data_IF_613212856869
#
_entry.id   IF_613212856869
#
_cell.length_a   1.000
_cell.length_b   1.000
_cell.length_c   1.000
_cell.angle_alpha   90.00
_cell.angle_beta   90.00
_cell.angle_gamma   90.00
#
_symmetry.space_group_name_H-M   'P 1'
#
loop_
_entity.id
_entity.type
_entity.pdbx_description
1 polymer ?
#
# COMPACT_ATOMS: atom_id res chain seq x y z
N UNK A 1 -28.00 16.88 -3.09
CA UNK A 1 -28.88 15.51 -3.86
C UNK A 1 -27.94 14.52 -3.68
N UNK A 2 -28.21 13.56 -3.38
CA UNK A 2 -27.35 12.35 -2.83
C UNK A 2 -27.56 11.74 -4.56
N UNK A 3 -25.99 11.04 -4.85
CA UNK A 3 -25.71 10.60 -6.48
C UNK A 3 -26.40 9.45 -6.05
N UNK A 4 -27.29 9.00 -7.51
CA UNK A 4 -27.57 7.54 -7.17
C UNK A 4 -27.16 6.61 -7.56
N UNK A 5 -27.09 5.37 -6.35
CA UNK A 5 -26.36 3.80 -6.39
C UNK A 5 -26.61 2.97 -7.55
N UNK A 6 -27.14 3.39 -7.92
CA UNK A 6 -27.92 2.30 -9.32
C UNK A 6 -28.33 3.21 -10.99
N UNK A 7 -28.38 2.18 -11.66
CA UNK A 7 -28.19 2.02 -12.90
C UNK A 7 -29.81 2.46 -13.10
N UNK A 8 -30.40 3.43 -14.43
CA UNK A 8 -31.76 3.11 -14.30
C UNK A 8 -32.82 2.21 -14.84
N UNK A 9 -32.30 0.99 -14.17
CA UNK A 9 -33.03 -0.52 -14.17
C UNK A 9 -33.08 -0.70 -12.76
N UNK A 10 -32.25 0.27 -11.40
CA UNK A 10 -32.08 -0.25 -10.48
C UNK A 10 -31.41 -1.46 -10.32
N UNK A 11 -30.66 -1.86 -10.82
CA UNK A 11 -29.76 -2.53 -10.30
C UNK A 11 -28.42 -2.02 -9.44
N UNK A 12 -27.73 -2.05 -8.11
CA UNK A 12 -26.44 -1.79 -7.94
C UNK A 12 -25.73 -1.55 -8.92
N UNK A 13 -25.04 -0.29 -9.02
CA UNK A 13 -23.50 -0.61 -9.75
C UNK A 13 -22.48 -1.46 -9.48
N UNK A 14 -22.58 -2.95 -9.46
CA UNK A 14 -21.58 -3.95 -9.54
C UNK A 14 -20.55 -3.19 -9.72
N UNK A 15 -19.40 -3.12 -9.17
CA UNK A 15 -17.83 -2.79 -9.59
C UNK A 15 -17.71 -4.48 -10.31
N UNK A 16 -18.12 -4.92 -11.65
CA UNK A 16 -17.48 -5.88 -12.20
C UNK A 16 -16.27 -5.56 -13.04
N UNK A 17 -16.13 -6.53 -13.48
CA UNK A 17 -14.78 -6.56 -14.53
C UNK A 17 -15.15 -5.69 -15.51
N UNK A 18 -16.40 -5.38 -15.85
CA UNK A 18 -16.06 -4.25 -17.07
C UNK A 18 -16.07 -2.45 -16.58
N UNK A 19 -16.43 -2.26 -15.51
CA UNK A 19 -15.92 -1.09 -14.58
C UNK A 19 -14.63 -1.04 -14.96
N UNK A 20 -13.91 -1.95 -14.59
CA UNK A 20 -12.34 -1.89 -14.27
C UNK A 20 -11.58 -1.55 -16.26
N UNK A 21 -12.27 -2.41 -16.79
CA UNK A 21 -11.44 -2.35 -18.48
C UNK A 21 -12.53 -0.81 -18.96
N UNK A 22 -13.29 -0.16 -18.57
CA UNK A 22 -13.64 0.96 -19.62
C UNK A 22 -13.70 2.30 -17.97
N UNK A 23 -12.42 1.74 -17.17
CA UNK A 23 -12.17 2.98 -16.05
C UNK A 23 -11.22 3.80 -16.83
N UNK A 24 -11.80 5.30 -16.87
CA UNK A 24 -11.09 5.90 -17.80
C UNK A 24 -9.53 6.42 -16.53
N UNK A 25 -8.76 6.79 -17.24
CA UNK A 25 -7.61 7.36 -16.63
C UNK A 25 -7.50 8.39 -16.65
N UNK A 26 -6.85 9.11 -15.49
CA UNK A 26 -6.88 10.93 -15.05
C UNK A 26 -6.93 11.60 -16.45
N UNK A 27 -6.61 10.97 -17.38
CA UNK A 27 -6.23 12.13 -18.59
C UNK A 27 -7.85 12.04 -19.44
N UNK A 28 -8.60 10.91 -19.46
CA UNK A 28 -9.72 10.30 -19.96
C UNK A 28 -11.13 11.16 -18.96
N UNK A 29 -10.47 11.01 -18.01
CA UNK A 29 -11.71 12.09 -16.55
C UNK A 29 -11.11 13.37 -16.98
N UNK A 30 -10.28 14.15 -17.62
CA UNK A 30 -10.23 15.37 -17.93
C UNK A 30 -10.75 16.06 -19.12
N UNK A 31 -11.56 15.28 -20.31
CA UNK A 31 -12.02 15.34 -21.23
C UNK A 31 -13.34 15.78 -21.00
N UNK A 32 -14.00 14.72 -20.28
CA UNK A 32 -15.41 15.05 -20.03
C UNK A 32 -15.23 16.04 -18.59
N UNK A 33 -14.49 16.24 -17.67
CA UNK A 33 -14.67 17.45 -16.95
C UNK A 33 -13.99 18.50 -16.53
N UNK A 34 -14.36 19.45 -16.90
CA UNK A 34 -13.18 21.08 -16.75
C UNK A 34 -12.49 21.36 -15.64
N UNK A 35 -13.10 21.18 -14.24
CA UNK A 35 -12.71 21.04 -13.42
C UNK A 35 -11.52 19.73 -12.91
N UNK A 36 -11.57 19.26 -13.64
CA UNK A 36 -10.27 18.03 -13.82
C UNK A 36 -9.42 18.22 -14.56
N UNK A 37 -9.56 18.85 -15.82
CA UNK A 37 -8.39 19.54 -16.61
C UNK A 37 -7.71 20.27 -15.55
N UNK A 38 -8.71 21.55 -15.23
CA UNK A 38 -7.87 22.63 -14.27
C UNK A 38 -6.66 22.06 -13.27
N UNK A 39 -6.96 21.04 -12.59
CA UNK A 39 -6.65 20.33 -11.98
C UNK A 39 -5.12 19.35 -12.16
N UNK A 40 -5.13 18.91 -13.50
CA UNK A 40 -4.01 18.37 -13.95
C UNK A 40 -3.24 19.64 -14.81
N UNK A 41 -3.87 20.68 -15.54
CA UNK A 41 -3.07 21.89 -15.62
C UNK A 41 -2.16 22.72 -14.09
N UNK A 42 -2.83 22.65 -12.88
CA UNK A 42 -2.21 22.98 -11.81
C UNK A 42 -1.21 22.00 -11.11
N UNK A 43 -1.31 20.87 -11.87
CA UNK A 43 -0.29 19.93 -11.21
C UNK A 43 1.08 19.72 -12.31
N UNK A 44 0.70 20.30 -13.43
CA UNK A 44 1.97 20.50 -14.26
C UNK A 44 2.58 21.82 -14.16
N UNK A 45 1.59 22.82 -13.76
CA UNK A 45 2.60 23.99 -12.83
C UNK A 45 3.12 24.09 -11.83
N UNK A 46 3.02 22.97 -10.93
CA UNK A 46 3.52 22.55 -10.30
C UNK A 46 2.93 22.98 -8.79
N UNK A 47 1.82 23.88 -9.11
CA UNK A 47 0.68 24.11 -8.06
C UNK A 47 0.32 23.46 -7.05
N UNK A 48 -0.05 22.23 -7.40
CA UNK A 48 -0.57 21.20 -6.58
C UNK A 48 0.85 20.17 -6.43
N UNK A 49 1.22 19.85 -5.14
CA UNK A 49 2.29 18.94 -4.95
C UNK A 49 2.02 18.02 -5.31
N UNK A 50 2.11 16.57 -5.95
CA UNK A 50 1.68 15.62 -6.21
C UNK A 50 2.24 14.53 -5.03
N UNK A 51 1.40 14.35 -4.42
CA UNK A 51 1.50 13.53 -3.25
C UNK A 51 1.83 12.34 -3.34
N UNK A 52 3.09 11.73 -2.89
CA UNK A 52 3.46 10.38 -3.05
C UNK A 52 2.65 9.38 -3.14
N UNK A 53 1.95 8.18 -3.86
CA UNK A 53 1.20 7.74 -3.93
C UNK A 53 1.58 6.50 -3.03
N UNK A 54 1.12 6.05 -1.65
CA UNK A 54 1.91 5.05 -0.92
C UNK A 54 2.32 5.22 0.40
N UNK A 55 2.38 3.54 1.09
CA UNK A 55 3.05 4.59 2.89
C UNK A 55 4.47 4.84 2.34
N UNK A 56 4.42 6.00 3.77
CA UNK A 56 5.84 6.62 3.53
C UNK A 56 6.73 5.46 3.70
N UNK A 57 7.95 5.98 2.88
CA UNK A 57 9.31 5.28 2.84
C UNK A 57 9.71 5.18 4.71
N UNK A 58 9.93 4.27 5.36
CA UNK A 58 10.71 4.05 6.04
C UNK A 58 12.28 4.26 6.28
N UNK A 59 11.92 5.50 7.33
CA UNK A 59 14.20 6.46 7.25
C UNK A 59 14.85 4.86 7.41
N UNK A 60 14.61 3.34 8.07
CA UNK A 60 15.39 2.85 8.45
C UNK A 60 14.72 1.82 8.01
N UNK A 61 14.34 1.42 6.74
CA UNK A 61 13.78 -0.05 6.63
C UNK A 61 14.44 -1.40 6.68
N UNK A 62 13.92 -2.47 7.60
CA UNK A 62 14.19 -3.58 7.95
C UNK A 62 15.06 -4.23 6.48
N UNK A 63 15.93 -4.38 6.77
CA UNK A 63 16.82 -5.00 5.15
C UNK A 63 16.95 -6.93 5.32
N UNK A 64 16.59 -6.72 4.41
CA UNK A 64 16.09 -8.55 3.85
C UNK A 64 18.11 -9.18 3.72
N UNK A 65 18.17 -10.09 4.57
CA UNK A 65 19.04 -10.82 4.49
C UNK A 65 19.26 -12.34 4.66
N UNK A 66 20.12 -12.80 4.00
CA UNK A 66 20.13 -14.30 4.67
C UNK A 66 21.06 -14.40 5.37
N UNK A 67 21.15 -15.03 6.46
CA UNK A 67 21.56 -15.92 7.76
C UNK A 67 21.44 -17.00 7.45
N UNK A 68 21.89 -18.16 8.19
CA UNK A 68 22.33 -19.45 8.22
C UNK A 68 21.74 -19.34 10.01
N UNK A 69 20.95 -19.91 10.66
CA UNK A 69 20.69 -20.17 12.14
C UNK A 69 20.56 -21.72 12.34
N UNK A 70 21.25 -22.19 13.29
CA UNK A 70 20.83 -23.71 14.01
C UNK A 70 19.65 -24.18 13.54
N UNK A 71 19.45 -25.38 13.64
CA UNK A 71 18.03 -26.21 12.80
C UNK A 71 17.18 -25.96 14.31
N UNK A 72 17.63 -26.45 15.41
CA UNK A 72 16.63 -26.48 16.77
C UNK A 72 16.35 -25.24 17.26
N UNK A 73 16.96 -24.05 16.70
CA UNK A 73 16.38 -22.67 17.02
C UNK A 73 15.37 -22.28 15.84
N UNK A 74 15.60 -22.46 14.49
CA UNK A 74 14.44 -22.59 13.57
C UNK A 74 13.12 -23.20 13.99
N UNK A 75 13.53 -24.23 14.48
CA UNK A 75 11.94 -25.50 14.42
C UNK A 75 11.68 -24.76 15.75
N UNK A 76 12.21 -24.45 16.61
CA UNK A 76 11.33 -23.81 17.66
C UNK A 76 10.72 -22.76 17.53
N UNK A 77 11.42 -21.30 17.01
CA UNK A 77 10.47 -20.31 16.53
C UNK A 77 9.60 -20.94 15.43
N UNK A 78 9.51 -21.77 14.28
CA UNK A 78 8.46 -22.06 13.64
C UNK A 78 7.20 -22.94 14.18
N UNK A 79 7.65 -23.68 15.26
CA UNK A 79 6.45 -24.33 16.24
C UNK A 79 5.28 -23.49 16.51
N UNK A 80 5.64 -22.23 16.83
CA UNK A 80 5.06 -21.21 17.12
C UNK A 80 3.81 -20.48 16.37
N UNK A 81 4.01 -21.06 14.81
CA UNK A 81 3.57 -20.68 13.61
C UNK A 81 3.63 -19.06 12.63
N UNK A 82 3.06 -18.69 12.30
CA UNK A 82 2.84 -17.35 11.89
C UNK A 82 3.30 -16.01 13.00
N UNK A 83 3.91 -15.73 11.75
CA UNK A 83 4.80 -14.58 12.66
C UNK A 83 6.32 -14.90 13.50
N UNK A 84 7.02 -16.27 13.51
CA UNK A 84 8.26 -16.48 13.71
C UNK A 84 9.03 -15.84 13.42
N UNK A 85 9.25 -14.82 12.13
CA UNK A 85 10.24 -14.27 11.67
C UNK A 85 9.78 -13.21 12.33
N UNK A 86 9.01 -12.44 12.83
CA UNK A 86 9.05 -11.08 14.06
C UNK A 86 9.11 -11.11 15.37
N UNK A 87 8.96 -12.30 16.13
CA UNK A 87 9.82 -13.28 17.43
C UNK A 87 10.91 -13.49 17.05
N UNK A 88 11.39 -14.09 16.14
CA UNK A 88 12.94 -14.46 16.71
C UNK A 88 13.96 -12.39 16.23
N UNK A 89 13.45 -11.62 15.09
CA UNK A 89 14.23 -10.69 15.25
C UNK A 89 13.71 -10.09 16.15
N UNK A 90 12.51 -10.06 17.16
CA UNK A 90 12.68 -9.41 18.73
C UNK A 90 13.75 -10.26 19.73
N UNK A 91 14.11 -11.09 19.50
CA UNK A 91 14.72 -11.57 20.28
C UNK A 91 16.39 -11.21 20.47
N UNK A 92 16.82 -11.16 19.00
CA UNK A 92 17.79 -10.82 18.35
C UNK A 92 17.79 -9.21 18.49
N UNK A 93 16.93 -8.17 18.50
CA UNK A 93 16.84 -6.90 19.46
C UNK A 93 17.02 -6.67 20.46
N UNK A 94 16.70 -7.45 21.49
CA UNK A 94 16.66 -7.44 23.08
C UNK A 94 18.08 -7.94 23.32
N UNK A 95 18.83 -8.96 22.52
CA UNK A 95 20.47 -9.48 22.74
C UNK A 95 21.36 -7.61 22.32
N UNK A 96 20.98 -7.25 21.15
CA UNK A 96 21.72 -6.05 21.01
C UNK A 96 21.68 -5.06 21.76
N UNK A 97 20.22 -4.68 22.33
CA UNK A 97 20.23 -3.96 23.44
C UNK A 97 20.76 -4.05 24.85
N UNK A 98 20.86 -5.49 24.89
CA UNK A 98 21.86 -6.02 26.69
C UNK A 98 23.14 -5.41 26.36
N UNK A 99 23.61 -5.95 25.06
CA UNK A 99 25.01 -5.63 24.70
C UNK A 99 25.65 -4.44 24.73
N UNK A 100 24.77 -3.48 24.77
CA UNK A 100 25.21 -1.99 24.09
C UNK A 100 25.04 -1.42 25.74
N UNK A 101 24.51 -1.99 26.20
CA UNK A 101 24.30 -1.31 27.44
C UNK A 101 25.38 -1.73 28.91
#
# INVERSE_FOLDING_TARGET
MKENKYDADGSLLELGDDFFKNAKTGAGLAETNPAIAKLIEAQKDGVLAVRPVGRPVSDNPKQSTTVRLDSQVLDFFKAGGKGWQTRINAVLREHVKKAQS
#
